data_IF_397526316453
#
_entry.id   IF_397526316453
#
_cell.length_a   1.000
_cell.length_b   1.000
_cell.length_c   1.000
_cell.angle_alpha   90.00
_cell.angle_beta   90.00
_cell.angle_gamma   90.00
#
_symmetry.space_group_name_H-M   'P 1'
#
loop_
_entity.id
_entity.type
_entity.pdbx_description
1 polymer ?
#
# COMPACT_ATOMS: atom_id res chain seq x y z
N UNK A 1 -3.28 -12.35 5.18
CA UNK A 1 -3.84 -12.22 7.00
C UNK A 1 -4.69 -10.67 6.65
N UNK A 2 -4.89 -10.26 6.19
CA UNK A 2 -6.06 -8.43 6.57
C UNK A 2 -7.42 -9.62 5.91
N UNK A 3 -8.00 -10.05 5.02
CA UNK A 3 -9.10 -10.71 5.43
C UNK A 3 -9.70 -11.58 6.29
N UNK A 4 -8.24 -12.59 6.78
CA UNK A 4 -8.56 -13.54 7.83
C UNK A 4 -8.70 -12.61 9.28
N UNK A 5 -8.33 -11.62 9.46
CA UNK A 5 -8.75 -10.17 10.40
C UNK A 5 -9.89 -9.62 10.23
N UNK A 6 -10.79 -9.19 9.02
CA UNK A 6 -11.89 -9.25 8.99
C UNK A 6 -12.69 -9.87 8.98
N UNK A 7 -12.51 -11.28 8.66
CA UNK A 7 -13.25 -12.55 9.00
C UNK A 7 -13.52 -12.78 10.34
N UNK A 8 -12.83 -12.41 11.01
CA UNK A 8 -12.99 -12.92 12.64
C UNK A 8 -13.56 -11.61 13.33
N UNK A 9 -13.84 -10.38 13.19
CA UNK A 9 -14.62 -9.24 13.02
C UNK A 9 -15.68 -9.83 12.19
N UNK A 10 -15.81 -10.84 11.86
CA UNK A 10 -17.85 -11.10 11.27
C UNK A 10 -17.58 -10.56 9.89
N UNK A 11 -16.79 -9.86 9.17
CA UNK A 11 -17.13 -8.84 7.99
C UNK A 11 -16.78 -10.11 6.42
N UNK A 12 -17.91 -10.40 5.83
CA UNK A 12 -17.68 -10.55 4.11
C UNK A 12 -16.47 -9.42 3.99
N UNK A 13 -15.34 -9.74 3.63
CA UNK A 13 -14.85 -9.50 2.16
C UNK A 13 -14.44 -10.19 0.95
N UNK A 14 -14.09 -9.44 -0.10
CA UNK A 14 -13.17 -9.59 -1.34
C UNK A 14 -12.11 -9.31 -1.85
N UNK A 15 -11.26 -9.67 -1.78
CA UNK A 15 -9.57 -9.33 -2.06
C UNK A 15 -9.74 -9.33 -3.26
N UNK A 16 -8.85 -8.78 -4.10
CA UNK A 16 -7.45 -8.84 -5.07
C UNK A 16 -6.13 -9.11 -4.34
N UNK A 17 -4.98 -10.15 -4.72
CA UNK A 17 -3.69 -10.07 -3.77
C UNK A 17 -2.92 -9.96 -5.45
N UNK A 18 -2.11 -9.47 -5.54
CA UNK A 18 -1.26 -8.86 -6.58
C UNK A 18 -0.02 -9.80 -5.77
N UNK A 19 0.64 -10.79 -6.58
CA UNK A 19 1.46 -12.02 -6.55
C UNK A 19 2.79 -11.84 -7.38
N UNK A 20 3.39 -11.18 -8.47
CA UNK A 20 4.43 -11.29 -9.25
C UNK A 20 4.88 -12.39 -9.66
N UNK A 21 5.20 -12.66 -8.52
CA UNK A 21 6.30 -13.87 -8.48
C UNK A 21 5.97 -15.50 -8.96
N UNK A 22 6.02 -16.04 -10.02
CA UNK A 22 5.28 -17.18 -10.19
C UNK A 22 5.17 -18.15 -8.99
N UNK A 23 6.06 -18.63 -8.65
CA UNK A 23 6.19 -19.80 -7.28
C UNK A 23 4.86 -18.77 -5.57
N UNK A 24 5.60 -17.84 -5.43
CA UNK A 24 4.70 -17.09 -4.61
C UNK A 24 2.92 -16.81 -4.34
N UNK A 25 3.16 -16.91 -6.02
CA UNK A 25 1.81 -16.48 -6.08
C UNK A 25 1.03 -18.14 -6.33
N UNK A 26 1.43 -18.99 -7.13
CA UNK A 26 1.35 -20.72 -7.00
C UNK A 26 1.01 -21.13 -5.43
N UNK A 27 1.77 -20.62 -4.28
CA UNK A 27 2.03 -20.80 -2.97
C UNK A 27 0.10 -20.25 -2.45
N UNK A 28 0.11 -18.95 -2.73
CA UNK A 28 -0.82 -17.96 -2.37
C UNK A 28 -2.04 -18.86 -3.01
N UNK A 29 -2.23 -19.19 -4.22
CA UNK A 29 -3.37 -19.92 -4.41
C UNK A 29 -3.90 -21.10 -3.54
N UNK A 30 -2.80 -22.21 -3.42
CA UNK A 30 -2.67 -23.53 -2.73
C UNK A 30 -3.26 -22.74 -1.12
N UNK A 31 -2.44 -21.82 -0.92
CA UNK A 31 -3.10 -21.28 0.54
C UNK A 31 -4.50 -20.68 0.82
N UNK A 32 -4.94 -20.00 -0.58
CA UNK A 32 -6.27 -19.37 -0.32
C UNK A 32 -7.13 -20.52 -0.84
N UNK A 33 -6.91 -21.79 -1.14
CA UNK A 33 -7.86 -22.90 -1.54
C UNK A 33 -7.88 -23.77 -0.16
N UNK A 34 -7.10 -23.92 0.48
CA UNK A 34 -6.92 -24.49 1.98
C UNK A 34 -7.36 -24.57 3.09
N UNK A 35 -7.72 -22.83 2.92
CA UNK A 35 -8.43 -21.88 3.51
C UNK A 35 -9.82 -21.89 3.17
N UNK A 36 -10.37 -22.17 2.15
CA UNK A 36 -11.65 -22.01 1.47
C UNK A 36 -11.86 -21.11 1.00
N UNK A 37 -10.99 -19.99 0.87
CA UNK A 37 -11.40 -18.36 0.58
C UNK A 37 -11.38 -18.39 -1.00
N UNK A 38 -11.24 -19.28 -2.01
CA UNK A 38 -11.14 -19.41 -3.53
C UNK A 38 -12.63 -18.44 -4.13
N UNK A 39 -13.75 -18.47 -3.49
CA UNK A 39 -14.51 -17.23 -3.55
C UNK A 39 -14.98 -16.11 -3.17
N UNK A 40 -14.01 -15.67 -2.23
CA UNK A 40 -13.56 -14.29 -1.65
C UNK A 40 -12.25 -13.54 -2.39
N UNK A 41 -11.36 -14.39 -2.55
CA UNK A 41 -10.05 -13.91 -3.04
C UNK A 41 -9.26 -14.09 -4.22
N UNK A 42 -9.15 -13.66 -4.53
CA UNK A 42 -8.38 -13.42 -6.28
C UNK A 42 -7.01 -13.14 -6.14
N UNK A 43 -6.09 -14.06 -6.34
CA UNK A 43 -4.60 -13.89 -6.38
C UNK A 43 -4.51 -13.66 -8.13
N UNK A 44 -3.75 -12.39 -8.16
CA UNK A 44 -2.83 -11.82 -9.75
C UNK A 44 -1.45 -11.80 -10.22
N UNK A 45 -1.15 -12.56 -11.00
CA UNK A 45 0.42 -12.91 -11.07
C UNK A 45 0.37 -11.89 -11.53
N UNK A 46 0.73 -10.33 -11.52
CA UNK A 46 1.01 -9.74 -11.97
C UNK A 46 1.79 -8.17 -11.14
N UNK A 47 2.30 -7.42 -11.63
CA UNK A 47 3.19 -6.49 -10.98
C UNK A 47 2.11 -5.33 -10.80
N UNK A 48 1.71 -4.67 -9.68
CA UNK A 48 0.79 -3.78 -10.04
C UNK A 48 2.23 -1.86 -10.79
N UNK A 49 1.95 -1.69 -11.16
CA UNK A 49 2.98 -0.77 -11.84
C UNK A 49 2.03 0.83 -11.67
N UNK A 50 2.63 1.62 -12.50
CA UNK A 50 2.38 2.92 -13.01
C UNK A 50 1.69 2.63 -14.34
N UNK A 51 2.23 1.72 -15.24
CA UNK A 51 1.36 1.34 -16.76
C UNK A 51 1.40 0.01 -16.68
N UNK A 52 -0.27 0.21 -17.58
CA UNK A 52 -0.12 -1.57 -18.00
C UNK A 52 0.77 -2.05 -19.08
N UNK A 53 0.58 -3.08 -19.19
CA UNK A 53 1.43 -4.08 -20.23
C UNK A 53 2.98 -3.72 -20.85
N UNK A 54 3.62 -3.14 -19.82
CA UNK A 54 5.23 -3.12 -19.57
C UNK A 54 5.55 -4.47 -18.81
N UNK A 55 6.33 -4.37 -19.46
CA UNK A 55 7.07 -5.83 -18.41
C UNK A 55 8.50 -5.55 -17.11
N UNK A 56 8.43 -5.68 -16.37
CA UNK A 56 9.28 -5.60 -15.25
C UNK A 56 10.11 -6.76 -14.61
N UNK A 57 11.54 -6.54 -14.66
CA UNK A 57 12.58 -7.13 -14.42
C UNK A 57 12.39 -7.08 -12.70
N UNK A 58 12.19 -8.69 -12.18
CA UNK A 58 12.47 -8.79 -10.76
C UNK A 58 13.58 -9.74 -10.14
N UNK A 59 14.54 -9.13 -9.40
CA UNK A 59 15.23 -10.01 -8.78
C UNK A 59 14.67 -10.29 -7.46
N UNK A 60 14.62 -11.98 -7.17
CA UNK A 60 14.56 -12.03 -6.05
C UNK A 60 15.16 -13.61 -5.29
N UNK A 61 14.74 -13.90 -4.35
CA UNK A 61 15.30 -15.19 -3.86
C UNK A 61 14.54 -16.13 -3.74
N UNK A 62 14.79 -17.42 -4.76
CA UNK A 62 13.93 -18.63 -4.13
C UNK A 62 14.18 -19.16 -2.94
N UNK A 63 12.98 -19.31 -2.83
CA UNK A 63 12.51 -19.79 -1.39
C UNK A 63 12.33 -18.75 0.12
N UNK A 64 12.44 -17.49 0.16
CA UNK A 64 12.63 -16.32 1.03
C UNK A 64 11.42 -15.71 0.71
N UNK A 65 9.92 -16.44 0.33
CA UNK A 65 8.75 -15.97 0.60
C UNK A 65 8.12 -15.09 -0.23
N UNK A 66 8.68 -15.17 -1.32
CA UNK A 66 8.79 -14.34 -2.77
C UNK A 66 9.01 -12.79 -2.35
N UNK A 67 9.63 -12.45 -1.59
CA UNK A 67 10.56 -11.15 -1.83
C UNK A 67 11.38 -10.91 -2.88
N UNK A 68 10.34 -9.72 -4.24
CA UNK A 68 10.87 -9.65 -5.08
C UNK A 68 11.18 -8.19 -5.13
N UNK A 69 11.91 -7.70 -6.01
CA UNK A 69 12.26 -6.16 -5.86
C UNK A 69 12.28 -5.88 -7.65
N UNK A 70 12.13 -5.09 -8.30
CA UNK A 70 12.40 -4.54 -9.29
C UNK A 70 13.66 -3.93 -9.28
N UNK A 71 14.62 -4.78 -10.71
CA UNK A 71 15.65 -4.72 -10.88
C UNK A 71 16.11 -2.88 -11.72
N UNK A 72 16.37 -1.71 -10.89
CA UNK A 72 16.48 -0.41 -11.56
C UNK A 72 18.01 -0.56 -12.33
N UNK A 73 18.08 0.66 -12.77
CA UNK A 73 19.24 0.60 -13.84
C UNK A 73 20.74 0.02 -13.05
N UNK A 74 20.87 0.71 -11.76
CA UNK A 74 21.64 0.36 -10.90
C UNK A 74 21.30 -1.17 -10.10
N UNK A 75 22.49 -2.36 -11.28
CA UNK A 75 21.89 -3.86 -10.96
C UNK A 75 22.11 -3.75 -9.62
N UNK A 76 21.10 -4.94 -9.04
CA UNK A 76 21.61 -5.86 -7.79
C UNK A 76 21.52 -5.90 -6.22
N UNK A 77 21.12 -4.47 -6.28
CA UNK A 77 21.57 -4.14 -4.72
C UNK A 77 20.92 -4.32 -3.30
N UNK A 78 19.61 -4.65 -3.96
CA UNK A 78 18.28 -5.26 -2.93
C UNK A 78 18.45 -6.49 -2.37
N UNK A 79 18.78 -7.77 -3.03
CA UNK A 79 18.63 -8.73 -3.00
C UNK A 79 20.56 -9.23 -2.67
N UNK A 80 21.68 -8.47 -3.57
CA UNK A 80 22.86 -8.86 -2.72
C UNK A 80 23.31 -9.52 -3.58
N UNK A 81 24.64 -10.30 -3.41
CA UNK A 81 24.73 -11.51 -3.73
C UNK A 81 24.63 -12.80 -4.02
N UNK A 82 23.05 -12.83 -3.21
CA UNK A 82 22.10 -13.91 -2.67
C UNK A 82 20.98 -13.71 -4.46
N UNK A 83 20.80 -12.94 -5.10
CA UNK A 83 20.03 -12.72 -6.10
C UNK A 83 19.88 -14.01 -6.97
N UNK A 84 19.70 -14.90 -6.87
CA UNK A 84 19.79 -16.29 -7.67
C UNK A 84 18.58 -16.52 -8.75
N UNK A 85 17.85 -15.66 -8.68
CA UNK A 85 16.44 -15.56 -10.05
C UNK A 85 16.17 -14.02 -10.44
N UNK A 86 15.70 -14.16 -11.83
CA UNK A 86 15.01 -13.02 -12.54
C UNK A 86 14.00 -13.81 -12.93
N UNK A 87 12.71 -12.48 -13.04
CA UNK A 87 11.36 -12.88 -13.71
C UNK A 87 10.97 -11.87 -14.31
N UNK A 88 10.74 -11.67 -15.48
CA UNK A 88 9.69 -10.83 -16.70
C UNK A 88 8.49 -10.69 -16.07
N UNK A 89 7.92 -9.97 -15.27
CA UNK A 89 6.69 -10.10 -14.98
C UNK A 89 5.90 -9.23 -15.70
N UNK A 90 4.89 -9.52 -16.51
CA UNK A 90 3.74 -8.07 -17.19
C UNK A 90 3.00 -7.48 -15.75
N UNK A 91 3.13 -6.27 -16.46
CA UNK A 91 2.24 -5.42 -15.47
C UNK A 91 0.73 -4.77 -15.30
N UNK A 92 0.21 -4.24 -14.14
CA UNK A 92 -1.01 -3.96 -14.57
C UNK A 92 -1.44 -2.52 -13.62
N UNK A 93 -2.08 -2.03 -13.93
CA UNK A 93 -2.43 -0.90 -13.00
C UNK A 93 -3.73 -1.27 -12.53
N UNK A 94 -3.61 -0.34 -11.09
CA UNK A 94 -4.94 -0.64 -10.38
C UNK A 94 -6.35 -0.24 -10.78
N UNK A 95 -5.80 1.12 -11.45
CA UNK A 95 -7.19 1.45 -12.02
C UNK A 95 -8.05 0.21 -13.11
N UNK A 96 -7.17 0.02 -14.04
CA UNK A 96 -7.65 -1.32 -14.91
C UNK A 96 -7.73 -2.53 -14.39
N UNK A 97 -6.77 -3.19 -13.27
CA UNK A 97 -7.17 -4.20 -12.78
C UNK A 97 -8.81 -4.24 -11.63
N UNK A 98 -8.67 -3.33 -11.28
CA UNK A 98 -9.55 -3.41 -9.84
C UNK A 98 -10.89 -3.34 -10.12
N UNK A 99 -11.52 -2.84 -11.18
CA UNK A 99 -12.94 -2.49 -12.17
C UNK A 99 -12.89 -4.02 -12.77
N UNK A 100 -11.56 -4.26 -12.78
CA UNK A 100 -12.52 -5.69 -14.01
C UNK A 100 -12.69 -6.89 -12.72
N UNK A 101 -11.83 -6.67 -11.34
CA UNK A 101 -12.36 -8.11 -10.65
C UNK A 101 -13.75 -7.68 -9.88
N UNK A 102 -13.82 -6.50 -9.69
CA UNK A 102 -15.21 -5.65 -9.15
C UNK A 102 -15.07 -4.19 -9.42
N UNK A 103 -16.64 -3.96 -9.46
CA UNK A 103 -17.08 -2.64 -10.25
C UNK A 103 -17.12 -2.18 -9.16
N UNK A 104 -16.65 -1.87 -8.09
CA UNK A 104 -17.28 -1.09 -6.42
C UNK A 104 -15.88 -0.43 -5.78
N UNK A 105 -16.08 0.34 -5.43
CA UNK A 105 -15.37 1.08 -4.63
C UNK A 105 -14.01 0.25 -4.18
N UNK A 106 -12.50 0.42 -3.77
CA UNK A 106 -11.84 -0.35 -2.90
C UNK A 106 -11.73 0.31 -1.70
N UNK A 107 -12.06 -0.14 -0.68
CA UNK A 107 -12.35 -0.12 1.01
C UNK A 107 -11.01 0.28 1.08
N UNK A 108 -10.12 -0.85 1.05
CA UNK A 108 -9.20 -0.80 1.58
C UNK A 108 -7.94 -1.20 1.14
N UNK A 109 -6.58 -0.21 0.22
CA UNK A 109 -5.39 -0.96 -0.43
C UNK A 109 -4.68 -0.75 0.34
N UNK A 110 -4.03 -2.03 0.39
CA UNK A 110 -2.34 -2.68 1.34
C UNK A 110 -1.53 -2.56 0.47
N UNK A 111 -0.67 -1.60 0.80
CA UNK A 111 1.18 -1.59 -0.23
C UNK A 111 1.81 -2.28 0.74
N UNK A 112 2.79 -3.19 0.10
CA UNK A 112 4.10 -4.23 0.51
C UNK A 112 4.87 -4.59 -0.47
N UNK A 113 5.11 -3.52 -1.00
CA UNK A 113 5.96 -3.81 -2.77
C UNK A 113 7.30 -3.34 -2.58
N UNK A 114 7.90 -3.28 -2.01
CA UNK A 114 9.60 -2.94 -1.61
C UNK A 114 10.33 -1.98 -2.66
N UNK A 115 9.26 -1.24 -2.68
CA UNK A 115 9.84 0.53 -3.15
C UNK A 115 9.47 0.92 -4.51
N UNK A 116 8.29 0.00 -4.64
CA UNK A 116 7.14 0.47 -5.93
C UNK A 116 5.74 0.90 -5.17
N UNK A 117 5.90 1.09 -4.29
CA UNK A 117 4.34 1.85 -3.57
C UNK A 117 3.93 3.21 -4.40
N UNK A 118 4.87 4.16 -4.33
CA UNK A 118 4.86 5.41 -5.46
C UNK A 118 3.91 4.96 -6.54
N UNK A 119 4.82 4.08 -7.39
CA UNK A 119 4.54 3.37 -8.69
C UNK A 119 3.14 3.15 -8.55
N UNK A 120 2.75 1.76 -7.82
CA UNK A 120 1.48 1.57 -7.63
C UNK A 120 0.71 2.48 -7.72
N UNK A 121 0.62 3.64 -6.74
CA UNK A 121 -0.35 4.49 -6.59
C UNK A 121 -0.36 5.49 -7.70
N UNK A 122 0.57 6.01 -8.56
CA UNK A 122 0.32 6.47 -9.84
C UNK A 122 -0.45 5.57 -10.84
N UNK A 123 -0.94 4.40 -10.96
CA UNK A 123 -1.39 3.22 -11.41
C UNK A 123 -2.86 3.39 -10.60
N UNK A 124 -2.90 4.14 -9.74
CA UNK A 124 -4.20 3.85 -9.00
C UNK A 124 -4.60 5.70 -9.02
N UNK A 125 -4.19 6.55 -10.13
CA UNK A 125 -4.84 7.85 -9.72
C UNK A 125 -6.02 8.29 -10.22
N UNK A 126 -6.56 7.63 -11.04
CA UNK A 126 -8.18 7.61 -11.58
C UNK A 126 -9.14 6.91 -10.13
N UNK A 127 -8.38 6.25 -9.65
CA UNK A 127 -9.45 5.34 -8.68
C UNK A 127 -9.64 6.55 -6.86
N UNK A 128 -7.92 7.15 -7.03
CA UNK A 128 -7.83 8.29 -6.14
C UNK A 128 -8.86 9.70 -6.30
N UNK A 129 -8.30 9.97 -7.44
CA UNK A 129 -8.93 11.71 -7.63
C UNK A 129 -10.45 11.31 -7.83
N UNK A 130 -10.76 10.00 -8.27
CA UNK A 130 -12.39 9.78 -8.21
C UNK A 130 -12.93 9.18 -6.59
N UNK A 131 -11.76 9.38 -5.63
CA UNK A 131 -11.96 9.14 -4.09
C UNK A 131 -12.47 7.87 -4.32
N UNK A 132 -12.08 6.89 -5.11
CA UNK A 132 -13.28 5.59 -5.05
C UNK A 132 -11.80 4.44 -4.34
N UNK A 133 -10.97 5.13 -3.49
CA UNK A 133 -10.19 4.19 -2.45
C UNK A 133 -10.92 4.97 -1.07
N UNK A 134 -10.91 4.45 -0.16
CA UNK A 134 -11.26 4.98 1.05
C UNK A 134 -10.26 4.97 2.02
N UNK A 135 -9.46 3.70 1.87
CA UNK A 135 -8.00 3.85 3.08
C UNK A 135 -6.87 3.22 1.85
N UNK A 136 -5.42 3.78 2.44
CA UNK A 136 -4.51 3.12 1.64
C UNK A 136 -3.22 3.12 2.83
N UNK A 137 -2.78 1.69 2.87
CA UNK A 137 -2.17 1.63 3.89
C UNK A 137 -0.77 1.36 3.56
N UNK A 138 0.29 1.60 3.41
CA UNK A 138 1.71 1.93 2.97
C UNK A 138 2.99 1.48 4.01
N UNK A 139 3.49 0.26 4.15
CA UNK A 139 4.45 -0.23 5.05
C UNK A 139 5.79 1.20 5.05
N UNK A 140 6.11 1.76 6.07
CA UNK A 140 7.13 2.60 5.92
C UNK A 140 8.40 2.08 5.43
N UNK A 141 9.11 0.89 5.95
CA UNK A 141 9.95 0.32 5.74
C UNK A 141 10.24 0.24 4.07
N UNK A 142 9.27 -0.33 3.29
CA UNK A 142 9.50 -0.45 2.33
C UNK A 142 9.27 0.84 1.30
N UNK A 143 8.05 1.56 1.58
CA UNK A 143 8.52 3.05 0.42
C UNK A 143 9.59 3.57 1.09
N UNK A 144 10.27 3.09 1.97
CA UNK A 144 11.64 3.82 1.76
C UNK A 144 12.71 3.37 1.53
N UNK A 145 12.81 1.81 0.62
CA UNK A 145 13.01 1.41 -0.51
C UNK A 145 13.44 2.74 -1.63
N UNK A 146 11.93 2.47 -1.86
CA UNK A 146 11.35 3.85 -3.04
C UNK A 146 11.86 5.03 -2.46
N UNK A 147 12.20 5.66 -2.02
CA UNK A 147 12.22 7.09 -1.96
C UNK A 147 13.76 7.43 -2.06
N UNK A 148 14.43 6.24 -1.14
CA UNK A 148 16.41 6.13 -1.23
C UNK A 148 16.74 6.16 -2.42
N UNK A 149 16.18 5.09 -3.42
CA UNK A 149 16.71 5.42 -5.23
C UNK A 149 16.00 6.96 -5.65
N UNK A 150 14.83 7.17 -5.20
CA UNK A 150 14.28 8.21 -5.74
C UNK A 150 15.48 9.34 -5.57
N UNK A 151 15.93 9.72 -4.53
CA UNK A 151 16.79 10.87 -3.94
C UNK A 151 18.56 10.40 -4.63
N UNK A 152 18.73 9.66 -5.36
CA UNK A 152 19.86 9.22 -5.45
C UNK A 152 19.73 9.61 -7.28
N UNK A 153 18.43 9.58 -7.93
CA UNK A 153 17.98 9.72 -9.07
C UNK A 153 18.03 11.43 -9.53
N UNK A 154 17.25 12.11 -7.80
CA UNK A 154 16.83 13.71 -8.23
C UNK A 154 17.83 14.48 -7.77
N UNK A 155 19.24 14.01 -7.76
CA UNK A 155 20.15 15.31 -7.79
C UNK A 155 20.42 15.61 -8.81
N UNK A 156 19.06 15.86 -9.91
CA UNK A 156 18.67 16.35 -11.63
C UNK A 156 17.80 17.33 -11.25
N UNK A 157 17.07 17.76 -10.36
CA UNK A 157 15.87 18.89 -10.06
C UNK A 157 14.82 18.26 -10.42
N UNK A 158 14.52 17.19 -10.12
CA UNK A 158 12.91 16.35 -10.16
C UNK A 158 11.76 16.65 -8.60
N UNK A 159 10.86 16.64 -8.97
CA UNK A 159 10.11 16.59 -7.66
C UNK A 159 10.49 15.53 -6.92
N UNK A 160 10.40 16.15 -5.33
CA UNK A 160 11.05 14.51 -4.63
C UNK A 160 9.63 13.74 -4.14
N UNK A 161 10.01 12.40 -4.07
CA UNK A 161 9.39 11.47 -3.53
C UNK A 161 7.68 11.77 -2.80
N UNK A 162 8.60 12.20 -1.97
CA UNK A 162 7.31 12.66 -0.61
C UNK A 162 6.79 13.02 -1.07
N UNK A 163 7.03 14.45 -1.74
CA UNK A 163 5.74 15.45 -2.97
C UNK A 163 4.94 14.95 -3.48
N UNK A 164 5.67 14.05 -4.24
CA UNK A 164 4.31 13.19 -5.30
C UNK A 164 3.50 12.25 -4.84
N UNK A 165 4.32 11.35 -3.68
CA UNK A 165 3.20 10.61 -2.73
C UNK A 165 2.29 11.44 -2.45
N UNK A 166 2.51 12.38 -1.49
CA UNK A 166 1.58 13.40 -0.69
C UNK A 166 0.52 13.76 -2.04
N UNK A 167 1.06 14.41 -2.83
CA UNK A 167 0.14 14.67 -4.35
C UNK A 167 -0.54 14.13 -4.54
N UNK A 168 -0.53 12.22 -4.67
CA UNK A 168 -1.28 11.13 -4.95
C UNK A 168 -2.22 10.70 -3.56
N UNK A 169 -1.81 10.95 -2.39
CA UNK A 169 -2.60 10.37 -1.36
C UNK A 169 -3.61 11.71 -0.77
N UNK A 170 -3.09 12.76 -0.62
CA UNK A 170 -3.57 14.02 0.00
C UNK A 170 -4.31 14.99 -0.72
N UNK A 171 -3.27 15.50 -2.34
CA UNK A 171 -3.90 16.54 -2.93
C UNK A 171 -5.00 15.85 -3.95
N UNK A 172 -5.12 14.55 -5.04
CA UNK A 172 -6.01 14.28 -5.97
C UNK A 172 -6.80 12.71 -4.81
N UNK A 173 -6.18 12.13 -4.24
CA UNK A 173 -6.84 11.54 -2.87
C UNK A 173 -8.07 12.44 -2.05
N UNK A 174 -8.19 13.14 -1.43
CA UNK A 174 -8.48 14.18 -0.57
C UNK A 174 -8.31 13.33 0.74
N UNK A 175 -7.18 12.24 1.14
CA UNK A 175 -7.20 11.32 1.75
C UNK A 175 -5.54 12.24 3.04
N UNK A 176 -6.67 11.76 4.54
CA UNK A 176 -5.73 12.41 5.61
C UNK A 176 -4.71 11.13 5.74
N UNK A 177 -3.34 12.20 5.63
CA UNK A 177 -2.63 10.95 5.85
C UNK A 177 -1.71 11.19 7.21
N UNK A 178 -1.57 9.64 8.02
CA UNK A 178 -1.07 9.81 9.59
C UNK A 178 0.38 8.43 9.37
N UNK A 179 0.87 8.98 9.95
CA UNK A 179 2.44 7.86 10.94
C UNK A 179 1.49 7.09 11.85
N UNK A 180 1.32 5.79 11.60
CA UNK A 180 0.72 4.84 12.81
C UNK A 180 1.85 4.09 12.98
N UNK A 181 2.68 3.84 14.78
CA UNK A 181 3.48 2.82 14.94
C UNK A 181 2.83 1.81 15.66
N UNK A 182 2.63 0.63 15.19
CA UNK A 182 2.15 -0.29 15.75
C UNK A 182 2.47 -1.08 16.87
N UNK A 183 2.04 -1.28 17.72
CA UNK A 183 2.11 -2.48 18.52
C UNK A 183 3.44 -3.61 18.23
N UNK A 184 4.34 -3.48 18.91
CA UNK A 184 5.37 -4.68 19.15
C UNK A 184 5.04 -6.21 19.36
N UNK A 185 4.59 -6.62 19.04
CA UNK A 185 4.18 -7.69 19.51
C UNK A 185 5.12 -8.67 18.81
N UNK A 186 5.74 -8.70 18.16
CA UNK A 186 6.88 -9.75 17.58
C UNK A 186 8.02 -9.48 18.28
N UNK A 187 8.46 -8.35 19.01
CA UNK A 187 9.67 -8.20 19.99
C UNK A 187 10.67 -7.68 18.57
N UNK A 188 10.33 -7.38 17.31
CA UNK A 188 11.34 -7.10 16.46
C UNK A 188 11.90 -5.53 15.99
N UNK A 189 11.14 -4.98 17.18
CA UNK A 189 11.69 -3.16 17.67
C UNK A 189 12.18 -3.17 18.13
N UNK A 190 13.83 -3.19 18.33
CA UNK A 190 14.42 -3.12 18.66
C UNK A 190 15.16 -1.96 19.04
N UNK A 191 15.47 -0.84 20.73
CA UNK A 191 15.69 -0.06 20.40
C UNK A 191 15.46 1.54 19.62
N UNK A 192 13.75 1.47 20.02
CA UNK A 192 12.87 2.67 19.18
C UNK A 192 12.46 3.39 20.40
N UNK A 193 12.86 4.44 21.16
CA UNK A 193 12.28 5.00 21.84
C UNK A 193 11.06 5.80 21.68
N UNK A 194 10.55 5.70 20.73
CA UNK A 194 8.77 6.07 20.31
C UNK A 194 7.67 5.15 20.91
N UNK A 195 7.25 6.05 21.80
CA UNK A 195 5.78 5.50 22.25
C UNK A 195 4.78 4.62 20.86
N UNK A 196 4.26 3.25 21.60
CA UNK A 196 3.71 2.30 20.77
C UNK A 196 2.63 1.84 21.66
N UNK A 197 1.47 1.37 21.02
CA UNK A 197 1.15 1.98 19.54
C UNK A 197 0.73 3.50 19.64
N UNK A 198 1.12 4.14 18.58
CA UNK A 198 0.20 5.62 18.57
C UNK A 198 0.26 5.74 17.07
N UNK A 199 -0.78 6.86 16.92
CA UNK A 199 -1.02 7.64 15.87
C UNK A 199 -0.77 8.98 15.46
N UNK A 200 -0.11 9.46 14.45
CA UNK A 200 0.19 10.88 14.20
C UNK A 200 -0.21 11.39 13.15
N UNK A 201 -1.31 12.56 12.81
CA UNK A 201 -1.47 12.81 12.00
C UNK A 201 -0.47 13.98 11.04
N UNK A 202 -0.17 13.78 9.87
CA UNK A 202 0.64 14.47 9.02
C UNK A 202 0.14 15.62 8.70
N UNK A 203 0.98 16.72 8.35
CA UNK A 203 0.57 17.79 8.10
C UNK A 203 1.31 18.64 6.25
N UNK A 204 2.17 18.07 5.61
CA UNK A 204 2.73 17.93 4.65
C UNK A 204 3.76 17.16 4.50
N UNK A 205 4.16 17.16 3.03
CA UNK A 205 4.79 16.27 1.67
C UNK A 205 6.39 16.53 2.72
N UNK A 206 6.69 17.62 3.42
CA UNK A 206 8.17 17.71 4.10
C UNK A 206 7.92 16.83 5.33
N UNK A 207 6.65 16.97 6.21
CA UNK A 207 6.43 15.91 7.47
C UNK A 207 7.27 14.04 7.15
N UNK A 208 6.64 13.87 5.78
CA UNK A 208 6.69 12.81 5.17
C UNK A 208 7.79 11.80 4.79
N UNK A 209 8.68 13.10 4.08
CA UNK A 209 10.09 13.03 3.59
C UNK A 209 10.97 13.33 5.38
N UNK A 210 10.71 13.55 6.62
CA UNK A 210 10.97 13.52 7.84
C UNK A 210 11.20 12.03 8.34
N UNK A 211 9.83 11.48 7.94
CA UNK A 211 9.96 9.73 8.36
C UNK A 211 10.39 9.23 7.28
N UNK A 212 10.74 9.14 5.85
CA UNK A 212 11.81 8.43 5.21
C UNK A 212 13.18 8.54 5.53
N UNK A 213 13.20 10.02 5.88
CA UNK A 213 14.56 10.18 6.69
C UNK A 213 15.23 9.09 7.95
N UNK A 214 14.35 9.14 8.48
CA UNK A 214 14.41 8.70 9.91
C UNK A 214 14.32 6.99 9.98
N UNK A 215 14.93 6.25 11.40
CA UNK A 215 15.12 4.90 10.93
C UNK A 215 13.85 4.54 11.05
N UNK A 216 13.32 3.43 9.71
CA UNK A 216 12.07 2.72 10.22
C UNK A 216 12.41 1.35 10.30
N UNK A 217 10.84 1.24 11.00
CA UNK A 217 10.96 -0.39 11.55
C UNK A 217 9.73 -0.95 10.87
N UNK A 218 9.89 -2.68 11.04
CA UNK A 218 8.62 -3.34 10.54
C UNK A 218 7.40 -3.18 10.87
N UNK A 219 6.79 -2.41 12.07
CA UNK A 219 5.90 -2.30 12.21
C UNK A 219 5.44 -0.32 12.31
N UNK A 220 5.93 0.53 11.23
CA UNK A 220 5.55 1.74 10.72
C UNK A 220 4.98 1.67 9.53
N UNK A 221 3.48 2.21 9.92
CA UNK A 221 2.75 2.58 8.59
C UNK A 221 2.16 3.76 8.43
N UNK A 222 2.52 4.15 7.13
CA UNK A 222 1.60 5.25 6.21
C UNK A 222 0.24 5.17 6.18
N UNK A 223 -0.73 5.78 6.77
CA UNK A 223 -2.47 5.54 6.82
C UNK A 223 -3.14 6.34 6.14
N UNK A 224 -3.13 6.27 4.71
CA UNK A 224 -4.25 7.52 4.44
C UNK A 224 -6.00 7.04 3.82
N UNK A 225 -6.46 7.87 4.51
CA UNK A 225 -7.76 7.69 5.18
C UNK A 225 -8.79 8.76 4.74
N UNK A 226 -9.72 8.40 3.83
CA UNK A 226 -10.67 9.65 3.79
C UNK A 226 -11.53 9.94 5.25
N UNK A 227 -11.10 11.80 5.22
CA UNK A 227 -11.73 11.90 6.10
C UNK A 227 -13.20 11.62 7.25
N UNK A 228 -13.81 11.29 8.33
CA UNK A 228 -15.28 11.13 8.51
C UNK A 228 -15.86 12.32 8.25
N UNK A 229 -17.26 11.86 7.98
CA UNK A 229 -17.65 13.48 7.59
C UNK A 229 -17.65 14.06 8.56
N UNK A 230 -17.59 15.44 8.05
CA UNK A 230 -17.24 16.50 9.27
C UNK A 230 -18.43 16.81 10.19
N UNK A 231 -18.01 16.96 11.78
CA UNK A 231 -19.25 17.21 12.49
C UNK A 231 -20.59 18.00 11.91
N UNK A 232 -21.52 17.47 12.09
CA UNK A 232 -23.04 17.91 11.66
C UNK A 232 -23.20 19.55 12.08
N UNK A 233 -22.16 20.33 12.65
CA UNK A 233 -22.05 21.83 12.93
C UNK A 233 -21.89 22.44 11.70
N UNK A 234 -20.75 22.63 10.83
CA UNK A 234 -20.33 23.55 9.94
C UNK A 234 -21.52 22.81 8.56
N UNK A 235 -22.45 22.42 8.42
CA UNK A 235 -23.46 21.92 7.23
C UNK A 235 -23.50 23.25 6.61
N UNK A 236 -22.62 23.83 5.53
CA UNK A 236 -22.95 24.39 4.13
C UNK A 236 -23.57 23.58 3.23
N UNK A 237 -25.42 23.91 2.74
CA UNK A 237 -26.41 23.53 2.39
C UNK A 237 -26.11 22.83 1.26
N UNK A 238 -24.96 21.95 0.71
CA UNK A 238 -25.21 21.05 -0.54
C UNK A 238 -25.02 19.93 -0.86
N UNK A 239 -25.39 19.70 -1.80
CA UNK A 239 -25.88 17.70 -1.93
C UNK A 239 -24.38 17.45 -2.18
N UNK A 240 -23.65 16.80 -0.64
CA UNK A 240 -22.73 15.76 -0.61
C UNK A 240 -23.70 14.39 -0.65
N UNK A 241 -23.24 13.77 -2.28
CA UNK A 241 -23.46 12.39 -2.21
C UNK A 241 -22.52 12.17 -1.10
N UNK A 242 -23.42 11.04 -0.08
CA UNK A 242 -22.70 10.65 1.28
C UNK A 242 -21.51 9.48 0.54
N UNK A 243 -20.32 9.82 1.05
CA UNK A 243 -18.97 9.27 0.56
C UNK A 243 -19.16 7.78 0.64
N UNK A 244 -19.42 7.08 0.06
CA UNK A 244 -18.90 5.56 -0.54
C UNK A 244 -18.91 4.77 0.94
N UNK A 245 -17.75 5.86 1.41
CA UNK A 245 -16.68 5.11 2.37
C UNK A 245 -17.30 4.99 3.72
N UNK A 246 -17.98 6.45 3.98
CA UNK A 246 -19.26 6.56 5.35
C UNK A 246 -19.53 5.39 6.01
N UNK A 247 -20.17 4.44 5.54
CA UNK A 247 -20.54 3.40 5.75
C UNK A 247 -20.36 2.07 5.63
N UNK A 248 -18.57 2.01 5.51
CA UNK A 248 -17.55 0.55 5.35
C UNK A 248 -17.13 0.57 6.87
N UNK A 249 -17.84 -0.76 7.20
CA UNK A 249 -17.26 -1.31 8.39
C UNK A 249 -16.15 -1.66 8.40
N UNK A 250 -15.30 -2.14 7.17
CA UNK A 250 -14.01 -2.63 7.32
C UNK A 250 -13.01 -1.22 8.09
N UNK A 251 -13.87 0.25 7.52
CA UNK A 251 -13.00 1.47 7.88
C UNK A 251 -13.27 1.37 9.10
N UNK A 252 -14.55 1.69 9.79
CA UNK A 252 -14.98 1.18 10.94
C UNK A 252 -14.14 0.51 11.91
N UNK A 253 -13.55 -0.44 11.49
CA UNK A 253 -12.76 -1.51 12.51
C UNK A 253 -11.76 -1.47 12.14
N UNK A 254 -11.51 -0.72 11.35
CA UNK A 254 -9.79 -0.05 11.09
C UNK A 254 -9.42 1.37 11.95
N UNK A 255 -11.01 2.41 12.42
CA UNK A 255 -11.15 3.17 12.71
C UNK A 255 -10.80 2.86 14.80
N UNK A 256 -11.15 1.91 14.74
CA UNK A 256 -10.93 0.96 16.67
C UNK A 256 -9.74 0.81 16.39
N UNK A 257 -8.77 0.39 15.39
CA UNK A 257 -7.54 -0.23 15.61
C UNK A 257 -6.14 1.09 15.88
N UNK A 258 -6.79 1.91 15.14
CA UNK A 258 -5.74 3.07 14.26
C UNK A 258 -6.09 4.16 14.82
N UNK A 259 -7.65 4.53 15.53
CA UNK A 259 -7.35 6.00 16.42
C UNK A 259 -8.14 6.86 14.92
#
# INVERSE_FOLDING_TARGET
WAAAALQYGGLSTFAAAYEPLPDASSLFRESVLANRWDGRIVVVPRALAARDGETVSLAYFPGHNGEGTTVRASEGLHCGENCAGYASIPTVTLDSSWPALRPAPLEILKLSVNGEELNVLRGARALLSKRQVCSVLVHVAKARRGWADYEEEAATGTTSFSSELWGLLAGAGGLEVSLHLDQDLTGQVFDDPRPRPSTRRLRSAGELDGIFKAPAFAHDYLIARLPASPPPSEAAPARSEASHCAGSLALRHWDEVFG
#
